data_IF_143071004470
#
_entry.id   IF_143071004470
#
_cell.length_a   1.000
_cell.length_b   1.000
_cell.length_c   1.000
_cell.angle_alpha   90.00
_cell.angle_beta   90.00
_cell.angle_gamma   90.00
#
_symmetry.space_group_name_H-M   'P 1'
#
loop_
_entity.id
_entity.type
_entity.pdbx_description
1 polymer ?
#
# COMPACT_ATOMS: atom_id res chain seq x y z
N UNK A 1 -3.60 7.33 -7.96
CA UNK A 1 -2.84 8.06 -7.45
C UNK A 1 -1.52 8.10 -7.22
N UNK A 2 -0.87 6.68 -6.58
CA UNK A 2 0.59 6.80 -5.99
C UNK A 2 1.75 6.84 -7.06
N UNK A 3 1.26 6.34 -8.43
CA UNK A 3 1.84 6.34 -9.67
C UNK A 3 2.26 7.97 -9.95
N UNK A 4 1.47 8.68 -9.74
CA UNK A 4 1.54 10.12 -10.03
C UNK A 4 2.22 10.75 -9.21
N UNK A 5 2.33 10.65 -7.74
CA UNK A 5 2.63 10.84 -6.32
C UNK A 5 3.86 10.89 -6.39
N UNK A 6 4.63 9.32 -7.20
CA UNK A 6 6.28 8.96 -7.32
C UNK A 6 6.98 10.01 -7.79
N UNK A 7 6.48 10.66 -9.23
CA UNK A 7 6.90 11.57 -9.85
C UNK A 7 7.38 12.95 -8.84
N UNK A 8 6.62 13.42 -8.11
CA UNK A 8 6.82 14.82 -7.39
C UNK A 8 7.52 14.46 -5.93
N UNK A 9 8.91 14.16 -6.20
CA UNK A 9 9.78 14.39 -5.05
C UNK A 9 9.97 15.33 -4.62
N UNK A 10 9.41 16.58 -4.24
CA UNK A 10 9.63 17.30 -3.66
C UNK A 10 9.15 17.59 -2.28
N UNK A 11 7.69 16.67 -2.73
CA UNK A 11 7.10 16.37 -1.17
C UNK A 11 7.15 14.60 -0.51
N UNK A 12 8.56 14.19 -0.63
CA UNK A 12 8.84 13.31 -0.12
C UNK A 12 9.29 13.21 1.13
N UNK A 13 9.83 14.34 1.70
CA UNK A 13 10.50 14.62 3.01
C UNK A 13 9.47 14.87 3.67
N UNK A 14 8.13 15.17 3.61
CA UNK A 14 7.19 15.89 4.21
C UNK A 14 5.92 15.59 4.26
N UNK A 15 5.44 14.64 3.31
CA UNK A 15 4.08 13.62 3.35
C UNK A 15 4.44 12.70 5.09
N UNK A 16 3.63 12.29 4.95
CA UNK A 16 3.22 10.82 6.00
C UNK A 16 1.77 10.87 5.83
N UNK A 17 1.32 9.48 6.14
CA UNK A 17 -0.13 9.23 6.52
C UNK A 17 -0.26 8.09 7.60
N UNK A 18 1.27 8.31 8.04
CA UNK A 18 0.94 7.46 9.38
C UNK A 18 -0.05 7.62 10.43
N UNK A 19 -0.73 6.55 10.70
CA UNK A 19 -1.76 6.54 11.97
C UNK A 19 -1.52 6.79 12.83
N UNK A 20 0.22 6.74 13.21
CA UNK A 20 0.68 7.33 14.75
C UNK A 20 1.53 8.47 15.07
N UNK A 21 1.24 9.19 13.78
CA UNK A 21 2.54 10.50 13.84
C UNK A 21 1.08 11.50 13.54
N UNK A 22 -0.17 11.17 12.94
CA UNK A 22 -1.28 12.17 13.36
C UNK A 22 -2.51 12.13 14.81
N UNK A 23 -1.94 12.22 16.03
CA UNK A 23 -2.80 12.26 16.83
C UNK A 23 -3.43 13.31 18.02
N UNK A 24 -4.70 13.17 18.13
CA UNK A 24 -5.29 14.62 18.79
C UNK A 24 -4.44 15.39 20.01
N UNK A 25 -3.78 13.93 20.76
CA UNK A 25 -2.56 13.99 21.92
C UNK A 25 -1.42 14.47 21.81
N UNK A 26 -0.98 14.95 20.00
CA UNK A 26 0.58 14.97 19.55
C UNK A 26 0.86 13.46 19.00
N UNK A 27 1.85 13.84 18.03
CA UNK A 27 2.70 12.56 17.45
C UNK A 27 2.95 11.30 18.42
N UNK A 28 2.68 10.27 18.49
CA UNK A 28 3.16 9.22 19.04
C UNK A 28 4.38 8.66 18.62
N UNK A 29 5.13 9.46 17.76
CA UNK A 29 6.35 8.78 17.12
C UNK A 29 7.77 9.97 16.85
N UNK A 30 9.00 9.40 16.57
CA UNK A 30 9.85 10.17 16.62
C UNK A 30 9.89 10.53 15.43
N UNK A 31 9.33 11.30 14.40
CA UNK A 31 9.84 11.29 12.98
C UNK A 31 8.32 11.60 12.44
N UNK A 32 7.91 10.62 10.88
CA UNK A 32 7.07 10.62 10.00
C UNK A 32 6.28 9.53 10.19
N UNK A 33 6.98 8.29 10.46
CA UNK A 33 6.34 6.99 10.52
C UNK A 33 6.95 5.98 11.31
N UNK A 34 5.72 5.55 11.68
CA UNK A 34 6.12 4.70 12.84
C UNK A 34 6.77 3.42 12.29
N UNK A 35 6.84 2.83 10.77
CA UNK A 35 7.20 1.68 10.82
C UNK A 35 6.10 0.33 10.81
N UNK A 36 5.22 0.79 11.52
CA UNK A 36 4.53 -0.56 11.99
C UNK A 36 3.03 -0.56 11.46
N UNK A 37 2.45 0.47 11.60
CA UNK A 37 0.87 0.52 11.53
C UNK A 37 0.43 0.30 10.09
N UNK A 38 -0.76 -0.34 9.65
CA UNK A 38 -1.45 -1.13 8.52
C UNK A 38 -0.76 0.15 7.29
N UNK A 39 -1.13 1.26 7.75
CA UNK A 39 -0.99 2.51 6.72
C UNK A 39 0.51 2.82 6.01
N UNK A 40 1.71 2.21 7.47
CA UNK A 40 3.12 2.40 6.79
C UNK A 40 3.21 1.04 5.66
N UNK A 41 2.54 0.25 6.23
CA UNK A 41 2.40 -1.10 5.13
C UNK A 41 1.90 -0.89 3.79
N UNK A 42 0.83 -0.05 4.03
CA UNK A 42 0.20 0.10 2.68
C UNK A 42 0.67 1.14 1.90
N UNK A 43 1.67 2.36 2.49
CA UNK A 43 2.41 3.00 1.80
C UNK A 43 3.72 2.48 1.14
N UNK A 44 4.19 1.45 1.75
CA UNK A 44 5.23 0.83 1.60
C UNK A 44 5.17 0.38 0.20
N UNK A 45 3.87 -0.70 0.28
CA UNK A 45 3.26 -1.60 -1.00
C UNK A 45 2.71 -1.05 -2.18
N UNK A 46 2.48 0.69 -2.12
CA UNK A 46 1.84 1.48 -2.92
C UNK A 46 2.87 2.40 -3.57
N UNK A 47 4.27 2.51 -2.87
CA UNK A 47 5.19 2.94 -3.10
C UNK A 47 6.13 2.37 -4.29
N UNK A 48 6.21 0.79 -3.36
CA UNK A 48 7.27 0.03 -3.98
C UNK A 48 7.17 -0.01 -5.48
N UNK A 49 6.53 -0.37 -6.20
CA UNK A 49 6.26 -0.30 -7.94
C UNK A 49 6.95 0.40 -8.79
N UNK A 50 6.76 1.87 -7.73
CA UNK A 50 7.15 3.61 -8.90
C UNK A 50 8.19 3.91 -8.53
N UNK A 51 9.14 3.23 -7.44
CA UNK A 51 9.98 3.96 -6.96
C UNK A 51 11.10 3.32 -6.65
N UNK A 52 12.53 3.40 -6.76
CA UNK A 52 13.88 2.40 -6.13
C UNK A 52 13.40 2.47 -5.20
N UNK A 53 14.13 1.00 -4.39
CA UNK A 53 14.20 0.58 -2.98
C UNK A 53 14.53 1.64 -2.54
N UNK A 54 15.85 1.95 -2.86
CA UNK A 54 16.47 2.91 -1.93
C UNK A 54 16.00 4.55 -1.53
N UNK A 55 14.66 4.84 -2.30
CA UNK A 55 14.46 5.97 -1.97
C UNK A 55 12.82 5.82 -1.26
N UNK A 56 12.32 4.12 -1.47
CA UNK A 56 11.12 3.97 -0.41
C UNK A 56 11.54 3.88 1.30
N UNK A 57 13.20 3.19 1.31
CA UNK A 57 13.57 3.26 2.69
C UNK A 57 13.41 4.48 3.06
N UNK A 58 14.35 5.42 2.24
CA UNK A 58 14.65 7.28 2.61
C UNK A 58 13.33 7.82 3.08
N UNK A 59 12.28 7.13 2.67
CA UNK A 59 10.82 7.88 3.04
C UNK A 59 10.55 7.44 4.27
N UNK A 60 10.43 6.18 4.24
CA UNK A 60 9.31 5.50 5.35
C UNK A 60 10.44 5.29 6.88
N UNK A 61 11.99 5.50 6.41
CA UNK A 61 12.94 5.08 7.60
C UNK A 61 13.61 3.46 7.31
N UNK A 62 13.23 2.62 6.59
CA UNK A 62 13.09 1.23 7.37
C UNK A 62 12.66 0.73 5.76
N UNK A 63 13.58 -0.53 5.33
CA UNK A 63 12.89 -1.55 4.60
C UNK A 63 11.67 -2.81 5.13
N UNK A 64 10.55 -2.10 5.22
CA UNK A 64 9.57 -2.76 5.58
C UNK A 64 9.37 -4.01 5.02
N UNK A 65 9.71 -4.52 3.53
CA UNK A 65 9.29 -5.39 2.58
C UNK A 65 10.75 -6.47 2.71
N UNK A 66 11.65 -6.28 3.94
CA UNK A 66 13.01 -7.22 4.22
C UNK A 66 12.78 -7.07 5.47
N UNK A 67 12.01 -6.95 6.20
CA UNK A 67 11.53 -6.95 7.76
C UNK A 67 10.87 -8.16 8.15
N UNK A 68 11.75 -9.48 8.52
CA UNK A 68 10.85 -10.69 8.74
C UNK A 68 9.77 -9.92 9.48
N UNK A 69 9.50 -9.16 10.72
CA UNK A 69 8.72 -9.34 11.73
C UNK A 69 7.53 -8.34 11.37
N UNK A 70 7.79 -7.95 9.88
CA UNK A 70 6.36 -7.18 9.06
C UNK A 70 5.68 -8.18 8.58
N UNK A 71 6.03 -9.57 8.34
CA UNK A 71 5.34 -10.44 7.72
C UNK A 71 3.60 -10.76 8.43
N UNK A 72 3.26 -10.53 9.42
CA UNK A 72 1.90 -10.49 9.90
C UNK A 72 1.05 -9.61 9.07
N UNK A 73 1.64 -8.70 9.51
CA UNK A 73 0.94 -7.26 8.69
C UNK A 73 0.97 -6.95 7.23
N UNK A 74 1.86 -7.59 6.18
CA UNK A 74 1.53 -8.07 5.08
C UNK A 74 0.48 -8.55 4.67
N UNK A 75 0.45 -10.01 5.40
CA UNK A 75 -0.30 -10.78 5.38
C UNK A 75 -1.71 -10.58 5.76
N UNK A 76 -2.10 -10.09 6.60
CA UNK A 76 -3.14 -8.96 6.91
C UNK A 76 -3.68 -8.01 5.87
N UNK A 77 -2.64 -7.25 5.12
CA UNK A 77 -2.83 -6.39 4.11
C UNK A 77 -3.90 -7.19 2.81
N UNK A 78 -3.04 -8.37 2.57
CA UNK A 78 -3.21 -9.19 1.59
C UNK A 78 -4.40 -10.22 1.70
N UNK A 79 -5.22 -10.26 2.97
CA UNK A 79 -5.87 -11.35 3.54
C UNK A 79 -5.22 -12.70 3.38
N UNK A 80 -4.14 -12.64 3.62
CA UNK A 80 -3.10 -13.91 3.64
C UNK A 80 -3.05 -15.03 4.75
N UNK A 81 -4.48 -15.16 5.35
CA UNK A 81 -4.55 -16.08 6.53
C UNK A 81 -4.31 -15.51 7.60
N UNK A 82 -4.39 -13.67 7.41
CA UNK A 82 -4.60 -12.65 8.21
C UNK A 82 -6.23 -12.00 8.11
N UNK A 83 -6.48 -11.68 9.08
CA UNK A 83 -7.91 -10.86 8.59
C UNK A 83 -7.21 -9.04 8.18
N UNK A 84 -7.08 -8.21 7.12
CA UNK A 84 -7.16 -7.32 7.35
C UNK A 84 -7.68 -6.02 8.40
N UNK A 85 -6.74 -5.29 8.63
CA UNK A 85 -7.41 -4.52 9.44
C UNK A 85 -7.94 -3.19 8.97
N UNK A 86 -9.38 -3.08 9.68
CA UNK A 86 -10.54 -2.23 9.59
C UNK A 86 -9.66 -0.32 8.96
N UNK A 87 -8.63 0.28 9.98
CA UNK A 87 -7.54 0.74 9.50
C UNK A 87 -7.64 1.33 8.32
N UNK A 88 -6.69 0.56 7.35
CA UNK A 88 -5.93 0.48 5.78
C UNK A 88 -7.27 1.31 5.09
N UNK A 89 -6.74 2.17 4.13
CA UNK A 89 -7.94 2.54 2.94
C UNK A 89 -7.66 1.53 2.11
N UNK A 90 -6.74 1.14 1.53
CA UNK A 90 -6.40 0.18 0.53
C UNK A 90 -6.97 -1.46 0.63
N UNK A 91 -7.60 -1.56 -0.74
CA UNK A 91 -8.40 -3.06 -1.07
C UNK A 91 -7.73 -4.12 -0.33
N UNK A 92 -7.93 -5.11 -0.36
CA UNK A 92 -7.64 -6.60 -0.42
C UNK A 92 -7.21 -6.42 -1.67
N UNK A 93 -7.82 -6.65 -2.69
CA UNK A 93 -6.94 -6.68 -3.96
C UNK A 93 -6.36 -5.92 -4.91
N UNK A 94 -6.03 -4.39 -4.22
CA UNK A 94 -4.79 -3.62 -4.11
C UNK A 94 -3.65 -4.03 -3.44
N UNK A 95 -4.27 -4.44 -2.49
CA UNK A 95 -2.50 -4.85 -2.13
C UNK A 95 -2.14 -5.86 -2.74
N UNK A 96 -2.73 -6.85 -3.19
CA UNK A 96 -2.74 -7.97 -3.64
C UNK A 96 -1.68 -7.98 -5.42
N UNK A 97 -2.73 -7.06 -5.87
CA UNK A 97 -2.37 -6.79 -6.91
C UNK A 97 -0.70 -5.92 -7.09
N UNK A 98 0.06 -5.29 -6.05
CA UNK A 98 0.79 -4.70 -5.85
C UNK A 98 2.08 -5.42 -5.46
N UNK A 99 1.52 -6.34 -4.47
CA UNK A 99 2.85 -7.19 -4.11
C UNK A 99 3.11 -8.36 -5.50
N UNK A 100 1.92 -8.94 -6.09
CA UNK A 100 2.36 -9.39 -7.24
C UNK A 100 3.39 -8.97 -8.24
N UNK A 101 2.60 -7.42 -8.26
CA UNK A 101 3.84 -6.80 -8.93
C UNK A 101 5.50 -6.53 -8.79
N UNK A 102 5.22 -6.60 -7.18
CA UNK A 102 6.44 -6.78 -7.32
C UNK A 102 7.55 -7.89 -7.17
N UNK A 103 7.11 -8.90 -7.46
CA UNK A 103 7.55 -10.21 -7.67
C UNK A 103 8.41 -10.42 -9.07
N UNK A 104 8.33 -9.08 -10.27
CA UNK A 104 8.75 -9.21 -11.59
C UNK A 104 10.01 -8.00 -11.17
N UNK A 105 9.34 -7.27 -10.65
CA UNK A 105 10.31 -6.06 -9.76
C UNK A 105 11.53 -5.90 -9.74
N UNK A 106 12.37 -5.18 -10.51
CA UNK A 106 14.42 -5.38 -10.56
C UNK A 106 14.52 -4.88 -8.76
N UNK A 107 13.96 -4.08 -8.28
CA UNK A 107 14.43 -3.40 -7.08
C UNK A 107 13.99 -4.47 -5.97
N UNK A 108 12.87 -5.12 -6.02
CA UNK A 108 12.03 -5.81 -4.77
C UNK A 108 11.92 -6.75 -5.35
N UNK A 109 11.90 -7.96 -6.14
CA UNK A 109 11.89 -9.68 -6.40
C UNK A 109 12.71 -10.16 -5.37
N UNK A 110 13.52 -9.52 -4.83
CA UNK A 110 14.13 -10.11 -3.81
C UNK A 110 14.11 -9.73 -2.76
N UNK A 111 13.56 -8.98 -2.24
CA UNK A 111 13.16 -8.87 -1.13
C UNK A 111 12.05 -10.06 0.12
N UNK A 112 12.81 -10.20 0.69
CA UNK A 112 12.34 -11.37 1.85
C UNK A 112 11.05 -11.71 2.06
N UNK A 113 10.03 -10.43 2.28
CA UNK A 113 8.51 -10.66 2.01
C UNK A 113 7.99 -10.65 0.85
N UNK A 114 8.62 -10.08 0.10
CA UNK A 114 8.04 -10.28 -1.69
C UNK A 114 8.67 -11.57 -2.35
N UNK A 115 9.38 -12.02 -1.67
CA UNK A 115 9.58 -14.20 -2.29
C UNK A 115 8.68 -14.63 -1.30
N UNK A 116 8.55 -14.17 0.13
CA UNK A 116 7.65 -15.50 0.84
C UNK A 116 6.24 -15.14 0.48
N UNK A 117 5.48 -13.65 0.15
CA UNK A 117 4.43 -13.88 0.34
C UNK A 117 3.63 -13.41 -1.16
N UNK A 118 4.37 -12.88 -2.27
CA UNK A 118 3.68 -12.86 -3.90
C UNK A 118 3.48 -13.96 -4.15
N UNK A 119 4.20 -15.51 -4.32
CA UNK A 119 3.70 -16.78 -4.23
C UNK A 119 2.44 -16.83 -3.98
N UNK A 120 1.98 -16.36 -2.84
CA UNK A 120 0.55 -16.77 -2.32
C UNK A 120 -0.47 -15.90 -2.24
N UNK A 121 -0.68 -15.23 -3.09
CA UNK A 121 -1.38 -14.35 -3.79
C UNK A 121 -2.67 -15.54 -4.82
N UNK A 122 -3.80 -15.62 -4.19
CA UNK A 122 -5.00 -16.07 -5.28
C UNK A 122 -4.84 -15.39 -6.70
N UNK A 123 -5.05 -16.58 -7.38
CA UNK A 123 -5.82 -16.10 -8.75
C UNK A 123 -6.82 -16.08 -8.97
N UNK A 124 -7.72 -15.32 -9.88
CA UNK A 124 -6.95 -14.01 -10.33
C UNK A 124 -7.18 -13.07 -9.21
N UNK A 125 -6.11 -12.14 -9.61
CA UNK A 125 -5.52 -10.88 -9.13
C UNK A 125 -5.57 -9.93 -10.16
N UNK A 126 -6.18 -8.75 -10.32
CA UNK A 126 -6.54 -7.54 -10.96
C UNK A 126 -4.70 -7.27 -11.50
N UNK A 127 -4.71 -6.57 -12.31
CA UNK A 127 -3.29 -6.47 -12.88
C UNK A 127 -3.26 -4.55 -12.50
N UNK A 128 -1.94 -4.01 -12.14
CA UNK A 128 -1.57 -2.69 -12.08
C UNK A 128 -2.45 -1.76 -12.63
N UNK A 129 -2.41 -1.73 -14.13
CA UNK A 129 -2.58 -0.88 -15.17
C UNK A 129 -4.43 -0.75 -15.29
N UNK A 130 -5.24 -2.39 -15.25
CA UNK A 130 -6.29 -2.14 -14.84
C UNK A 130 -7.06 -1.40 -13.43
N UNK A 131 -6.63 -1.45 -12.46
CA UNK A 131 -6.96 -0.82 -11.26
C UNK A 131 -6.52 1.04 -11.20
N UNK A 132 -5.41 1.21 -12.35
CA UNK A 132 -5.24 2.55 -12.17
C UNK A 132 -6.15 3.32 -13.32
N UNK A 133 -7.27 2.53 -14.38
CA UNK A 133 -8.22 3.37 -14.91
C UNK A 133 -9.18 4.30 -13.87
N UNK A 134 -9.43 5.26 -14.18
CA UNK A 134 -10.24 6.11 -13.39
C UNK A 134 -12.27 5.47 -13.59
N UNK A 135 -12.78 5.41 -12.64
CA UNK A 135 -13.87 4.93 -12.64
C UNK A 135 -14.59 5.49 -13.35
N UNK A 136 -16.08 5.37 -13.27
CA UNK A 136 -17.19 6.23 -13.46
C UNK A 136 -17.51 7.61 -12.67
N UNK A 137 -18.31 8.42 -12.78
CA UNK A 137 -18.34 9.50 -12.11
C UNK A 137 -18.26 9.66 -10.93
N UNK A 138 -18.76 8.84 -10.16
CA UNK A 138 -19.45 8.77 -8.28
C UNK A 138 -18.94 7.55 -7.91
N UNK A 139 -17.87 6.27 -8.91
CA UNK A 139 -18.23 4.86 -8.15
C UNK A 139 -19.81 4.46 -7.67
N UNK A 140 -20.97 5.25 -7.72
CA UNK A 140 -21.84 4.53 -7.29
C UNK A 140 -22.57 3.69 -7.99
N UNK A 141 -22.90 2.56 -7.34
CA UNK A 141 -23.73 1.25 -8.47
C UNK A 141 -25.10 2.12 -8.84
N UNK A 142 -25.29 1.60 -10.92
CA UNK A 142 -26.12 1.96 -11.39
C UNK A 142 -27.61 1.74 -10.76
N UNK A 143 -28.03 0.84 -9.60
CA UNK A 143 -28.94 0.93 -9.17
C UNK A 143 -29.33 1.86 -8.57
N UNK A 144 -28.09 2.24 -7.31
CA UNK A 144 -28.57 3.12 -6.24
C UNK A 144 -28.62 4.80 -7.06
N UNK A 145 -27.93 4.97 -8.53
CA UNK A 145 -28.08 6.51 -9.15
C UNK A 145 -29.51 6.16 -9.15
N UNK A 146 -30.15 5.53 -10.24
CA UNK A 146 -31.19 5.63 -10.79
C UNK A 146 -32.79 5.43 -9.48
N UNK A 147 -32.07 5.44 -8.17
CA UNK A 147 -32.81 5.51 -7.24
C UNK A 147 -32.59 7.44 -6.59
N UNK A 148 -31.51 8.13 -6.90
CA UNK A 148 -31.10 9.48 -6.56
C UNK A 148 -31.74 10.62 -7.27
N UNK A 149 -32.32 9.77 -9.12
CA UNK A 149 -32.91 11.08 -9.80
C UNK A 149 -34.54 11.37 -9.28
N UNK A 150 -34.39 12.33 -8.68
CA UNK A 150 -36.05 13.04 -8.09
C UNK A 150 -36.35 13.26 -9.57
#
# INVERSE_FOLDING_TARGET
MTRRFAALTQYHAVFSSCNRNFHREGSRVDGRWCGDCPKCRFTTLALAPWLPRAQVVAILGADLLDEPEQEAGFRALCELQADKPFECVGTVQECRALLSALRDHEDWRDAGLVQKLAPLVPAPTPTLESLLVPGGPHAIPEEILRRADF
#
